data_IF_018746339300
#
_entry.id   IF_018746339300
#
_cell.length_a   1.000
_cell.length_b   1.000
_cell.length_c   1.000
_cell.angle_alpha   90.00
_cell.angle_beta   90.00
_cell.angle_gamma   90.00
#
_symmetry.space_group_name_H-M   'P 1'
#
loop_
_entity.id
_entity.type
_entity.pdbx_description
1 polymer ?
#
# COMPACT_ATOMS: atom_id res chain seq x y z
N UNK A 1 -20.06 3.26 21.48
CA UNK A 1 -18.67 2.50 21.31
C UNK A 1 -19.17 1.58 19.66
N UNK A 2 -18.16 2.40 19.10
CA UNK A 2 -18.48 1.53 17.29
C UNK A 2 -17.63 0.00 18.03
N UNK A 3 -18.02 -0.94 17.44
CA UNK A 3 -17.67 -2.19 17.22
C UNK A 3 -16.69 -2.77 16.49
N UNK A 4 -15.31 -2.47 16.90
CA UNK A 4 -14.12 -2.70 16.05
C UNK A 4 -13.73 -4.46 15.73
N UNK A 5 -14.02 -5.27 16.79
CA UNK A 5 -14.01 -6.61 16.23
C UNK A 5 -14.24 -7.11 15.29
N UNK A 6 -15.86 -6.42 15.36
CA UNK A 6 -16.40 -7.42 14.44
C UNK A 6 -16.62 -6.55 12.89
N UNK A 7 -16.10 -5.50 13.12
CA UNK A 7 -16.24 -4.29 11.89
C UNK A 7 -17.67 -4.08 11.07
N UNK A 8 -18.65 -4.27 11.96
CA UNK A 8 -19.92 -4.75 11.26
C UNK A 8 -21.15 -3.57 12.61
N UNK A 9 -21.92 -2.83 11.98
CA UNK A 9 -22.20 -2.14 10.85
C UNK A 9 -21.03 -1.41 10.51
N UNK A 10 -21.07 -1.19 9.39
CA UNK A 10 -20.10 0.02 8.62
C UNK A 10 -21.06 1.49 9.23
N UNK A 11 -20.46 2.97 10.34
CA UNK A 11 -21.39 3.64 10.28
C UNK A 11 -20.79 5.23 9.95
N UNK A 12 -21.45 6.05 10.57
CA UNK A 12 -20.78 7.13 10.12
C UNK A 12 -20.38 7.92 9.03
N UNK A 13 -21.09 7.67 8.02
CA UNK A 13 -21.24 8.61 6.47
C UNK A 13 -21.78 9.75 6.97
N UNK A 14 -22.82 10.08 7.90
CA UNK A 14 -23.06 11.41 7.78
C UNK A 14 -21.99 12.75 8.22
N UNK A 15 -21.15 12.08 9.19
CA UNK A 15 -19.94 12.75 9.89
C UNK A 15 -18.84 13.34 8.86
N UNK A 16 -18.89 12.69 7.12
CA UNK A 16 -17.91 12.73 6.52
C UNK A 16 -18.35 13.82 6.32
N UNK A 17 -17.33 14.88 5.76
CA UNK A 17 -17.13 16.26 5.49
C UNK A 17 -18.05 16.32 3.86
N UNK A 18 -18.88 17.22 3.71
CA UNK A 18 -19.40 17.40 2.63
C UNK A 18 -18.07 17.55 1.13
N UNK A 19 -17.27 17.83 1.78
CA UNK A 19 -16.06 18.56 0.36
C UNK A 19 -15.72 16.90 0.09
N UNK A 20 -15.32 15.91 0.54
CA UNK A 20 -14.92 14.95 0.46
C UNK A 20 -15.54 14.78 -0.92
N UNK A 21 -16.90 14.56 -1.21
CA UNK A 21 -17.60 13.91 -2.24
C UNK A 21 -17.35 14.71 -3.83
N UNK A 22 -16.63 16.09 -3.41
CA UNK A 22 -16.29 16.96 -4.78
C UNK A 22 -15.34 16.88 -5.49
N UNK A 23 -14.76 16.12 -4.40
CA UNK A 23 -12.62 15.99 -4.97
C UNK A 23 -13.14 15.08 -6.90
N UNK A 24 -12.39 15.50 -7.62
CA UNK A 24 -12.38 14.34 -8.73
C UNK A 24 -10.79 13.59 -8.57
N UNK A 25 -11.49 11.90 -8.73
CA UNK A 25 -10.97 10.94 -8.76
C UNK A 25 -9.43 11.17 -9.89
N UNK A 26 -7.89 11.49 -9.53
CA UNK A 26 -7.45 11.39 -10.06
C UNK A 26 -7.01 9.73 -11.33
N UNK A 27 -7.20 8.49 -10.51
CA UNK A 27 -7.32 7.17 -11.13
C UNK A 27 -8.45 7.07 -11.85
N UNK A 28 -9.87 7.46 -11.57
CA UNK A 28 -11.00 7.22 -12.50
C UNK A 28 -11.45 8.05 -13.09
N UNK A 29 -11.14 9.08 -12.64
CA UNK A 29 -11.33 10.68 -13.47
C UNK A 29 -13.26 11.26 -13.16
N UNK A 30 -13.50 10.57 -12.01
CA UNK A 30 -15.33 11.16 -11.68
C UNK A 30 -14.81 11.31 -10.47
N UNK A 31 -16.09 12.23 -10.30
CA UNK A 31 -16.65 12.96 -9.34
C UNK A 31 -17.58 12.19 -8.30
N UNK A 32 -17.94 12.30 -7.20
CA UNK A 32 -18.92 11.37 -6.25
C UNK A 32 -18.40 10.32 -5.48
N UNK A 33 -19.10 9.78 -4.69
CA UNK A 33 -18.22 8.99 -3.36
C UNK A 33 -17.29 9.56 -2.80
N UNK A 34 -17.32 9.32 -1.14
CA UNK A 34 -15.87 10.18 -0.07
C UNK A 34 -14.59 9.89 -0.96
N UNK A 35 -14.08 10.84 -1.59
CA UNK A 35 -12.63 10.93 -1.70
C UNK A 35 -12.01 11.10 -0.42
N UNK A 36 -10.45 10.83 -0.88
CA UNK A 36 -9.49 10.80 0.59
C UNK A 36 -8.27 11.81 -0.65
N UNK A 37 -7.26 12.30 -0.08
CA UNK A 37 -6.61 13.41 -0.11
C UNK A 37 -5.06 12.85 -0.42
N UNK A 38 -4.53 13.12 -1.40
CA UNK A 38 -2.61 12.73 -0.98
C UNK A 38 -2.33 13.10 0.42
N UNK A 39 -1.52 12.27 1.54
CA UNK A 39 -0.72 12.73 2.76
C UNK A 39 0.32 13.59 2.92
N UNK A 40 0.65 13.83 1.41
CA UNK A 40 1.93 15.06 1.26
C UNK A 40 1.47 16.32 1.81
N UNK A 41 1.76 17.17 2.87
CA UNK A 41 1.02 18.52 2.80
C UNK A 41 1.15 19.09 1.79
N UNK A 42 0.59 19.81 1.85
CA UNK A 42 0.06 21.43 0.43
C UNK A 42 -0.77 20.27 -0.57
N UNK A 43 -0.67 19.07 -0.92
CA UNK A 43 -1.00 18.17 -1.90
C UNK A 43 -2.63 18.17 -2.00
N UNK A 44 -3.65 18.14 -2.91
CA UNK A 44 -4.89 18.66 -2.93
C UNK A 44 -5.45 17.19 -4.13
N UNK A 45 -4.80 16.57 -4.47
CA UNK A 45 -5.03 15.39 -5.44
C UNK A 45 -5.92 14.49 -4.98
N UNK A 46 -7.30 14.25 -5.20
CA UNK A 46 -8.27 13.52 -4.54
C UNK A 46 -8.09 12.20 -5.12
N UNK A 47 -8.60 10.83 -4.37
CA UNK A 47 -9.03 9.98 -5.00
C UNK A 47 -9.71 8.97 -4.09
N UNK A 48 -10.86 7.50 -4.46
CA UNK A 48 -11.00 7.35 -4.22
C UNK A 48 -10.75 5.97 -3.36
N UNK A 49 -11.03 5.43 -2.09
CA UNK A 49 -9.81 4.74 -1.67
C UNK A 49 -10.05 3.69 -1.90
N UNK A 50 -10.31 2.77 -2.70
CA UNK A 50 -10.78 1.67 -3.46
C UNK A 50 -9.79 1.80 -5.05
N UNK A 51 -9.86 3.03 -5.44
CA UNK A 51 -9.22 3.18 -6.55
C UNK A 51 -7.85 3.54 -6.31
N UNK A 52 -7.29 3.83 -5.00
CA UNK A 52 -6.03 4.35 -4.62
C UNK A 52 -5.66 2.98 -4.49
N UNK A 53 -6.08 2.35 -3.41
CA UNK A 53 -5.80 0.62 -3.29
C UNK A 53 -5.32 0.18 -4.51
N UNK A 54 -6.22 -0.48 -5.50
CA UNK A 54 -6.44 -1.22 -6.63
C UNK A 54 -5.16 -0.51 -7.59
N UNK A 55 -3.96 0.73 -7.57
CA UNK A 55 -3.98 1.28 -8.30
C UNK A 55 -1.88 1.23 -7.16
N UNK A 56 -2.26 0.91 -6.17
CA UNK A 56 -1.14 0.46 -5.09
C UNK A 56 -0.91 1.93 -5.04
N UNK A 57 -1.46 2.70 -4.45
CA UNK A 57 -1.07 4.11 -4.19
C UNK A 57 -1.55 3.89 -2.83
N UNK A 58 -1.75 3.32 -2.04
CA UNK A 58 -2.28 2.93 -0.82
C UNK A 58 -1.39 2.49 0.18
N UNK A 59 -0.48 3.30 0.27
CA UNK A 59 0.72 2.61 1.10
C UNK A 59 0.74 2.37 2.56
N UNK A 60 0.58 3.67 2.93
CA UNK A 60 0.53 3.62 4.56
C UNK A 60 1.51 5.12 5.13
N UNK A 61 1.46 4.99 6.29
CA UNK A 61 2.58 5.66 7.00
C UNK A 61 2.32 5.78 8.20
N UNK A 62 3.66 5.73 9.02
CA UNK A 62 3.69 5.53 10.58
C UNK A 62 2.86 6.00 11.52
N UNK A 63 2.19 7.39 11.08
CA UNK A 63 0.90 7.74 11.69
C UNK A 63 -0.13 7.33 10.88
N UNK A 64 -0.60 7.40 9.94
CA UNK A 64 -1.59 7.28 9.20
C UNK A 64 -1.13 5.37 8.27
N UNK A 65 -1.75 4.48 8.64
CA UNK A 65 -1.72 3.30 8.06
C UNK A 65 -2.53 3.04 6.94
N UNK A 66 -3.37 3.97 6.59
CA UNK A 66 -4.19 3.96 5.29
C UNK A 66 -3.99 5.55 4.45
N UNK A 67 -2.83 6.02 5.26
CA UNK A 67 -2.55 7.25 4.50
C UNK A 67 -1.77 6.46 2.71
N UNK A 68 -2.45 7.56 1.75
CA UNK A 68 -2.21 7.51 0.38
C UNK A 68 -1.58 8.80 -0.76
N UNK A 69 -0.75 8.23 -1.46
CA UNK A 69 0.32 9.34 -1.91
C UNK A 69 0.04 8.90 -3.53
N UNK A 70 -0.32 10.54 -4.01
CA UNK A 70 -0.32 10.39 -5.66
C UNK A 70 1.05 9.55 -6.10
N UNK A 71 0.73 9.79 -7.59
CA UNK A 71 2.19 9.52 -8.21
C UNK A 71 2.99 10.22 -8.15
N UNK A 72 3.00 11.20 -7.75
CA UNK A 72 4.05 12.55 -7.32
C UNK A 72 4.70 12.32 -6.36
N UNK A 73 4.06 12.21 -5.43
CA UNK A 73 4.28 11.78 -3.90
C UNK A 73 4.65 10.29 -3.51
N UNK A 74 4.30 9.56 -4.27
CA UNK A 74 4.88 7.86 -3.78
C UNK A 74 6.19 8.07 -3.26
N UNK A 75 6.23 7.10 -1.72
CA UNK A 75 7.82 7.36 -1.61
C UNK A 75 8.44 5.98 -1.93
N UNK A 76 9.67 6.41 -2.68
CA UNK A 76 10.66 5.32 -2.99
C UNK A 76 10.88 3.82 -2.13
N UNK A 77 11.20 4.08 -1.10
CA UNK A 77 11.20 3.17 -0.25
C UNK A 77 9.94 2.94 0.97
N UNK A 78 9.68 1.57 0.82
CA UNK A 78 8.80 1.15 1.59
C UNK A 78 8.90 1.45 3.35
N UNK A 79 7.22 1.99 3.35
CA UNK A 79 7.07 1.84 4.37
C UNK A 79 6.47 1.06 5.72
N UNK A 80 7.43 0.77 6.46
CA UNK A 80 7.68 -0.31 7.50
C UNK A 80 6.09 -0.42 8.16
N UNK A 81 5.41 -1.39 8.03
CA UNK A 81 3.71 -1.28 8.64
C UNK A 81 2.88 -0.99 7.72
N UNK A 82 3.65 -0.71 6.79
CA UNK A 82 2.40 -0.24 5.84
C UNK A 82 1.73 -1.18 4.61
N UNK A 83 0.54 -1.52 4.76
CA UNK A 83 -0.32 -3.05 4.16
C UNK A 83 -0.41 -2.36 2.48
N UNK A 84 0.03 -2.73 1.58
CA UNK A 84 -0.16 -2.63 0.11
C UNK A 84 -1.65 -3.18 -0.16
N UNK A 85 -2.62 -2.92 -0.58
CA UNK A 85 -3.41 -3.80 -1.02
C UNK A 85 -3.28 -4.39 -2.57
N UNK A 86 -2.16 -5.14 -3.33
CA UNK A 86 -1.68 -5.44 -4.38
C UNK A 86 -1.46 -7.11 -4.07
N UNK A 87 -1.43 -8.00 -5.35
CA UNK A 87 -1.22 -9.06 -4.77
C UNK A 87 0.13 -9.47 -4.47
N UNK A 88 0.11 -10.79 -3.86
CA UNK A 88 1.55 -11.34 -3.55
C UNK A 88 2.21 -11.56 -4.60
N UNK A 89 1.74 -11.90 -5.75
CA UNK A 89 2.41 -11.82 -7.05
C UNK A 89 3.12 -10.47 -7.37
N UNK A 90 2.42 -9.38 -7.49
CA UNK A 90 2.88 -8.00 -7.70
C UNK A 90 4.05 -7.57 -6.89
N UNK A 91 4.00 -8.10 -5.26
CA UNK A 91 4.89 -7.88 -4.51
C UNK A 91 5.82 -8.09 -4.54
N UNK A 92 6.41 -9.37 -5.37
CA UNK A 92 7.45 -10.07 -5.65
C UNK A 92 8.27 -9.44 -7.01
N UNK A 93 7.48 -9.61 -8.01
CA UNK A 93 7.80 -8.74 -9.03
C UNK A 93 8.44 -6.85 -8.84
N UNK A 94 7.45 -6.23 -7.81
CA UNK A 94 8.54 -5.14 -7.29
C UNK A 94 10.13 -5.43 -6.39
N UNK A 95 9.70 -6.74 -5.47
CA UNK A 95 11.09 -7.06 -5.04
C UNK A 95 11.95 -7.13 -6.17
N UNK A 96 11.72 -8.28 -6.73
CA UNK A 96 12.74 -8.36 -7.63
C UNK A 96 13.33 -7.38 -8.47
N UNK A 97 12.57 -6.71 -8.81
CA UNK A 97 12.86 -5.67 -10.12
C UNK A 97 13.76 -4.13 -9.02
N UNK A 98 13.47 -4.37 -7.48
CA UNK A 98 14.31 -3.40 -6.69
C UNK A 98 15.99 -4.21 -6.73
N UNK A 99 15.99 -5.76 -5.90
CA UNK A 99 17.21 -6.17 -5.78
C UNK A 99 18.08 -6.45 -7.12
N UNK A 100 17.70 -6.28 -8.38
CA UNK A 100 18.09 -5.77 -9.51
C UNK A 100 19.22 -4.63 -10.04
N UNK A 101 19.13 -3.86 -8.97
CA UNK A 101 20.53 -2.71 -8.16
C UNK A 101 20.86 -2.85 -7.82
N UNK A 102 21.16 -3.87 -6.88
CA UNK A 102 22.61 -4.40 -6.21
C UNK A 102 22.61 -5.90 -6.33
N UNK A 103 23.99 -5.69 -6.98
CA UNK A 103 25.01 -6.76 -7.87
C UNK A 103 24.66 -8.23 -7.70
N UNK A 104 24.35 -9.00 -8.65
CA UNK A 104 25.14 -10.42 -8.32
C UNK A 104 26.39 -10.74 -7.50
N UNK A 105 25.70 -12.09 -6.50
CA UNK A 105 26.72 -12.77 -5.83
C UNK A 105 26.21 -13.96 -6.07
N UNK A 106 26.23 -14.87 -7.44
CA UNK A 106 26.31 -16.08 -7.41
C UNK A 106 27.51 -17.10 -6.53
N UNK A 107 27.08 -16.94 -5.50
CA UNK A 107 28.15 -18.23 -4.40
C UNK A 107 27.40 -18.56 -3.46
N UNK A 108 26.63 -19.75 -3.66
CA UNK A 108 26.32 -20.84 -2.95
C UNK A 108 26.32 -21.95 -3.34
N UNK A 109 27.63 -22.73 -3.26
CA UNK A 109 28.30 -23.85 -3.77
C UNK A 109 28.00 -24.87 -2.35
N UNK A 110 26.79 -25.78 -3.00
CA UNK A 110 26.52 -27.08 -2.21
C UNK A 110 27.09 -28.24 -2.33
N UNK A 111 28.65 -28.10 -2.31
CA UNK A 111 29.20 -29.79 -1.53
C UNK A 111 29.83 -29.75 -0.53
N UNK A 112 29.17 -31.17 0.15
CA UNK A 112 30.08 -31.76 1.04
C UNK A 112 30.22 -32.04 2.62
N UNK A 113 29.38 -31.88 3.36
CA UNK A 113 30.03 -33.03 4.18
C UNK A 113 29.39 -34.50 4.57
N UNK A 114 30.14 -35.32 3.99
CA UNK A 114 29.47 -36.44 4.16
C UNK A 114 29.71 -36.61 5.62
N UNK A 115 28.84 -37.92 6.30
CA UNK A 115 29.22 -38.98 7.51
C UNK A 115 27.68 -39.25 8.17
N UNK A 116 27.59 -40.50 7.80
CA UNK A 116 27.21 -41.28 8.57
C UNK A 116 27.61 -42.29 9.66
N UNK A 117 27.17 -43.09 10.25
CA UNK A 117 25.62 -43.79 10.72
C UNK A 117 25.40 -44.15 12.14
N UNK A 118 24.32 -44.58 11.98
CA UNK A 118 23.87 -45.23 13.02
C UNK A 118 23.43 -45.03 15.03
N UNK A 119 22.31 -45.37 15.39
CA UNK A 119 22.37 -46.67 16.19
C UNK A 119 20.52 -46.43 16.49
#
# INVERSE_FOLDING_TARGET
>A
MRDVPTLEPVDGFDEIENGRFRYLCCVCRKRGGASVTCEREGCNIGMHPQCAASAGLLIGSDMNPFALYCEKHLPENRVHGAKRWISDEDLVEEIISNESTSELTDDMDYTLLEGGPRE
#
